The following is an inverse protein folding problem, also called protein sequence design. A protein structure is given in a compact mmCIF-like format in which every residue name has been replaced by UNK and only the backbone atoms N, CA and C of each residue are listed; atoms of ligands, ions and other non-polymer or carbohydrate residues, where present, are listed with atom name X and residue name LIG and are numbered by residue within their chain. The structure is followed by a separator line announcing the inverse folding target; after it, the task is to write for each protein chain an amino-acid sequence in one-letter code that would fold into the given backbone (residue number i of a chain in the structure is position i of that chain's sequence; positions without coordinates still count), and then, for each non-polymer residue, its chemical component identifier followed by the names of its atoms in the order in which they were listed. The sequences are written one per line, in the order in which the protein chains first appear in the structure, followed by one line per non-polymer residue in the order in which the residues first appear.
data_IF_531426570837
#
_entry.id   IF_531426570837
#
_cell.length_a   1.000
_cell.length_b   1.000
_cell.length_c   1.000
_cell.angle_alpha   90.00
_cell.angle_beta   90.00
_cell.angle_gamma   90.00
#
_symmetry.space_group_name_H-M   'P 1'
#
loop_
_entity.id
_entity.type
_entity.pdbx_description
1 polymer ?
#
# COMPACT_ATOMS: atom_id res chain seq x y z
N UNK A 1 0.77 22.45 -11.81
CA UNK A 1 -0.45 20.76 -12.42
C UNK A 1 0.85 20.19 -11.35
N UNK A 2 0.08 19.38 -10.49
CA UNK A 2 0.25 18.37 -9.41
C UNK A 2 0.12 17.49 -10.67
N UNK A 3 1.79 16.89 -10.78
CA UNK A 3 1.80 15.48 -11.07
C UNK A 3 1.63 14.47 -10.68
N UNK A 4 0.92 13.49 -10.95
CA UNK A 4 0.28 12.03 -10.29
C UNK A 4 1.68 11.28 -10.78
N UNK A 5 2.35 10.47 -10.00
CA UNK A 5 3.69 9.52 -10.25
C UNK A 5 3.40 8.39 -9.26
N UNK A 6 3.79 6.90 -10.07
CA UNK A 6 3.73 6.11 -9.36
C UNK A 6 5.12 5.06 -9.83
N UNK A 7 5.62 4.82 -9.20
CA UNK A 7 7.16 3.80 -9.39
C UNK A 7 6.45 2.47 -8.69
N UNK A 8 6.91 1.64 -9.80
CA UNK A 8 6.84 0.20 -9.20
C UNK A 8 7.55 -0.88 -10.54
N UNK A 9 8.16 -1.56 -9.78
CA UNK A 9 9.15 -2.46 -10.34
C UNK A 9 10.50 -1.86 -11.36
N UNK A 10 11.17 -0.78 -10.64
CA UNK A 10 11.96 0.18 -11.65
C UNK A 10 11.05 0.98 -13.12
N UNK A 11 9.89 0.83 -12.98
CA UNK A 11 9.06 1.57 -14.16
C UNK A 11 8.38 2.82 -13.04
N UNK A 12 8.14 3.59 -14.03
CA UNK A 12 7.63 5.65 -13.72
C UNK A 12 6.23 5.37 -14.64
N UNK A 13 5.24 5.46 -14.02
CA UNK A 13 4.11 5.98 -14.81
C UNK A 13 3.92 7.51 -14.35
N UNK A 14 3.22 8.15 -15.20
CA UNK A 14 2.99 9.46 -15.10
C UNK A 14 1.50 9.59 -15.10
N UNK A 15 0.42 10.23 -14.52
CA UNK A 15 -0.80 10.82 -15.08
C UNK A 15 -1.63 10.04 -14.55
N UNK A 16 -2.69 10.61 -14.17
CA UNK A 16 -4.29 9.21 -13.83
C UNK A 16 -4.96 8.04 -14.95
N UNK A 17 -3.96 8.70 -16.11
CA UNK A 17 -4.62 7.37 -17.31
C UNK A 17 -3.40 6.10 -16.96
N UNK A 18 -2.29 6.66 -17.46
CA UNK A 18 -0.90 5.45 -17.45
C UNK A 18 -1.04 4.87 -15.95
N UNK A 19 -1.51 5.32 -14.76
CA UNK A 19 -1.34 4.98 -13.33
C UNK A 19 -2.67 3.88 -13.12
N UNK A 20 -3.94 4.57 -13.75
CA UNK A 20 -4.84 3.88 -13.70
C UNK A 20 -5.12 2.44 -14.23
N UNK A 21 -4.44 2.06 -15.92
CA UNK A 21 -4.15 1.34 -16.57
C UNK A 21 -2.85 0.41 -16.44
N UNK A 22 -1.93 0.76 -15.62
CA UNK A 22 -1.22 -0.16 -14.94
C UNK A 22 -1.46 -0.92 -13.89
N UNK A 23 -2.00 0.08 -12.75
CA UNK A 23 -2.85 -0.49 -11.50
C UNK A 23 -3.85 -1.69 -11.69
N UNK A 24 -4.68 -1.43 -12.95
CA UNK A 24 -5.85 -2.22 -13.40
C UNK A 24 -5.35 -3.51 -13.70
N UNK A 25 -4.22 -3.24 -15.10
CA UNK A 25 -3.02 -4.47 -15.10
C UNK A 25 -3.07 -5.42 -14.20
N UNK A 26 -2.17 -4.82 -13.18
CA UNK A 26 -1.42 -5.28 -11.51
C UNK A 26 -2.61 -6.27 -11.18
N UNK A 27 -3.68 -5.42 -11.10
CA UNK A 27 -4.79 -5.98 -10.09
C UNK A 27 -5.23 -7.19 -10.92
N UNK A 28 -5.22 -7.41 -12.39
CA UNK A 28 -6.03 -8.23 -13.36
C UNK A 28 -4.79 -9.52 -12.98
N UNK A 29 -3.60 -9.07 -12.90
CA UNK A 29 -2.60 -10.19 -12.87
C UNK A 29 -2.90 -10.97 -11.50
N UNK A 30 -2.71 -10.12 -10.53
CA UNK A 30 -3.11 -10.69 -9.29
C UNK A 30 -4.03 -11.57 -8.88
N UNK A 31 -5.46 -11.14 -9.73
CA UNK A 31 -6.28 -11.81 -9.26
C UNK A 31 -6.39 -13.29 -9.57
N UNK A 32 -5.43 -14.15 -9.86
CA UNK A 32 -4.79 -15.40 -10.26
C UNK A 32 -6.33 -16.15 -11.13
N UNK A 33 -6.35 -17.33 -10.94
CA UNK A 33 -7.51 -18.33 -11.54
C UNK A 33 -8.31 -18.48 -10.32
N UNK A 34 -7.95 -18.37 -9.05
CA UNK A 34 -8.58 -19.22 -8.00
C UNK A 34 -9.03 -17.67 -6.73
N UNK A 35 -10.60 -17.66 -6.75
CA UNK A 35 -10.92 -16.59 -6.28
C UNK A 35 -10.85 -16.18 -4.60
N UNK A 36 -10.27 -17.36 -4.32
CA UNK A 36 -9.97 -17.19 -2.79
C UNK A 36 -8.56 -17.06 -2.19
N UNK A 37 -7.80 -16.71 -3.03
CA UNK A 37 -5.88 -16.93 -2.72
C UNK A 37 -6.31 -15.55 -2.84
N UNK A 38 -5.68 -14.67 -2.25
CA UNK A 38 -5.25 -13.02 -2.46
C UNK A 38 -4.29 -12.60 -2.32
N UNK A 39 -3.32 -11.97 -2.97
CA UNK A 39 -2.31 -10.86 -1.87
C UNK A 39 -3.06 -10.01 -0.90
N UNK A 40 -2.79 -9.91 0.12
CA UNK A 40 -2.70 -9.58 1.13
C UNK A 40 -1.60 -8.56 1.43
N UNK A 41 -1.57 -7.09 2.00
CA UNK A 41 -0.73 -6.38 1.93
C UNK A 41 -0.94 -6.70 4.07
N UNK A 42 0.39 -6.94 4.51
CA UNK A 42 0.04 -7.00 6.02
C UNK A 42 1.15 -5.85 6.17
N UNK A 43 0.59 -4.53 6.95
CA UNK A 43 1.04 -3.29 7.15
C UNK A 43 2.07 -3.36 8.54
N UNK A 44 3.38 -3.97 9.25
CA UNK A 44 3.79 -4.10 10.08
C UNK A 44 4.57 -2.85 10.49
N UNK A 45 4.67 -1.78 9.90
CA UNK A 45 5.35 -0.62 10.22
C UNK A 45 4.94 0.57 9.38
N UNK A 46 4.73 1.69 10.20
CA UNK A 46 3.27 3.18 9.60
C UNK A 46 4.33 3.70 10.07
N UNK A 47 4.66 4.83 9.64
CA UNK A 47 5.45 6.65 9.80
C UNK A 47 5.17 7.12 8.73
N UNK A 48 5.03 8.60 9.50
CA UNK A 48 4.29 9.15 9.16
C UNK A 48 5.26 10.65 9.28
N UNK A 49 5.52 11.95 8.41
CA UNK A 49 5.94 13.03 9.08
C UNK A 49 5.73 14.14 8.21
N UNK A 50 5.71 15.27 8.37
CA UNK A 50 5.59 16.77 7.58
C UNK A 50 5.96 16.55 6.37
N UNK A 51 5.68 16.81 5.70
CA UNK A 51 6.53 17.34 4.04
C UNK A 51 6.29 18.34 3.76
N UNK A 52 6.79 18.78 2.56
CA UNK A 52 6.93 20.45 2.13
C UNK A 52 5.83 20.77 1.22
N UNK A 53 5.67 21.89 1.45
CA UNK A 53 3.98 22.26 1.08
C UNK A 53 2.07 21.61 1.66
N UNK A 54 2.52 21.81 3.35
CA UNK A 54 1.90 21.26 4.04
C UNK A 54 1.59 19.69 3.77
N UNK A 55 2.24 19.32 3.11
CA UNK A 55 2.15 18.18 2.74
C UNK A 55 2.34 16.72 3.53
N UNK A 56 2.56 15.51 3.51
CA UNK A 56 2.69 14.63 4.12
C UNK A 56 3.48 13.30 3.81
N UNK A 57 4.41 12.96 4.28
CA UNK A 57 5.02 11.65 3.24
C UNK A 57 5.09 10.91 4.64
N UNK A 58 4.52 9.41 4.29
CA UNK A 58 3.81 8.19 4.50
C UNK A 58 4.97 7.56 4.20
N UNK A 59 5.54 6.17 4.86
CA UNK A 59 6.48 5.11 4.85
C UNK A 59 5.12 4.12 5.28
N UNK A 60 4.91 3.01 5.09
CA UNK A 60 4.39 1.66 5.26
C UNK A 60 5.89 0.36 4.89
N UNK A 61 5.87 -0.40 5.60
CA UNK A 61 6.88 -1.45 5.42
C UNK A 61 6.09 -2.87 6.05
N UNK A 62 6.34 -4.08 5.36
CA UNK A 62 5.31 -5.12 5.99
C UNK A 62 5.34 -6.42 4.98
N UNK A 63 4.82 -7.48 4.56
CA UNK A 63 4.56 -8.76 4.45
C UNK A 63 3.36 -8.37 3.19
N UNK A 64 3.72 -9.32 2.32
CA UNK A 64 2.74 -9.99 1.10
C UNK A 64 2.46 -11.37 1.95
N UNK A 65 1.17 -11.82 2.13
CA UNK A 65 0.63 -12.65 2.30
C UNK A 65 -0.29 -13.54 1.38
N UNK A 66 -0.60 -14.82 1.31
CA UNK A 66 -1.63 -15.44 0.27
C UNK A 66 -2.92 -15.21 1.30
N UNK A 67 -3.74 -14.93 1.02
CA UNK A 67 -4.88 -14.52 2.01
C UNK A 67 -6.29 -14.10 1.67
N UNK A 68 -7.17 -13.40 2.44
CA UNK A 68 -8.73 -12.63 2.11
C UNK A 68 -8.80 -11.84 2.39
N UNK A 69 -8.03 -11.07 3.38
CA UNK A 69 -8.73 -9.97 4.04
C UNK A 69 -7.70 -8.93 3.93
N UNK A 70 -7.63 -7.66 3.96
CA UNK A 70 -6.31 -6.72 4.33
C UNK A 70 -6.33 -6.24 5.33
N UNK A 71 -5.20 -6.44 6.20
CA UNK A 71 -4.44 -6.70 7.38
C UNK A 71 -3.46 -5.17 7.84
N UNK A 72 -3.63 -5.09 8.62
CA UNK A 72 -2.61 -3.49 9.37
C UNK A 72 -2.23 -3.88 10.63
N UNK A 73 -0.74 -4.67 10.59
CA UNK A 73 -0.38 -5.15 12.39
C UNK A 73 0.58 -4.31 12.86
N UNK A 74 0.32 -3.11 12.78
CA UNK A 74 1.02 -2.06 13.45
C UNK A 74 0.96 -1.97 15.57
N UNK A 75 2.01 -1.60 16.03
CA UNK A 75 1.17 -1.60 17.74
C UNK A 75 0.44 -0.07 17.77
N UNK A 76 0.06 0.45 16.73
CA UNK A 76 -0.88 1.14 17.01
C UNK A 76 -2.53 0.86 17.21
N UNK A 77 -2.92 2.32 17.11
CA UNK A 77 -4.45 2.59 17.51
C UNK A 77 -5.33 1.50 16.28
N UNK A 78 -6.13 0.35 17.06
CA UNK A 78 -6.55 -0.22 15.81
C UNK A 78 -7.11 1.08 14.86
N UNK A 79 -7.74 0.80 13.59
CA UNK A 79 -8.39 1.72 12.99
C UNK A 79 -9.91 0.97 13.08
N UNK A 80 -10.86 1.59 13.22
CA UNK A 80 -12.24 1.20 13.37
C UNK A 80 -12.91 0.76 12.16
N UNK A 81 -13.21 -1.06 12.51
CA UNK A 81 -13.99 -1.62 11.53
C UNK A 81 -13.01 -2.68 11.00
N UNK A 82 -11.44 -2.69 11.30
CA UNK A 82 -10.44 -3.56 11.24
C UNK A 82 -10.07 -5.14 12.08
N UNK A 83 -10.21 -5.99 12.13
CA UNK A 83 -10.13 -7.32 12.87
C UNK A 83 -9.22 -7.19 13.69
N UNK A 84 -8.42 -7.02 14.81
CA UNK A 84 -7.77 -7.64 15.59
C UNK A 84 -6.59 -8.64 15.48
N UNK A 85 -5.38 -8.38 15.33
CA UNK A 85 -4.57 -9.69 14.97
C UNK A 85 -4.44 -10.39 15.84
N UNK A 86 -4.79 -10.27 17.25
CA UNK A 86 -3.85 -11.23 18.19
C UNK A 86 -5.67 -12.34 18.12
N UNK A 87 -6.85 -11.74 17.23
CA UNK A 87 -7.78 -12.89 16.86
C UNK A 87 -7.70 -13.26 16.18
N UNK A 88 -6.76 -12.65 14.86
CA UNK A 88 -6.74 -13.49 13.67
C UNK A 88 -5.37 -14.81 13.58
N UNK A 89 -4.66 -15.17 14.71
CA UNK A 89 -3.54 -16.05 14.83
C UNK A 89 -2.94 -16.04 13.85
N UNK A 90 -2.00 -15.05 12.81
CA UNK A 90 -2.30 -15.15 11.50
C UNK A 90 -0.62 -15.46 11.51
N UNK A 91 -0.17 -16.54 11.09
CA UNK A 91 1.09 -17.22 11.10
C UNK A 91 1.52 -16.52 9.71
N UNK A 92 2.10 -15.15 9.55
CA UNK A 92 2.38 -13.98 8.81
C UNK A 92 3.63 -14.59 8.21
N UNK A 93 4.47 -15.57 8.73
CA UNK A 93 5.78 -15.92 8.14
C UNK A 93 5.62 -17.49 7.46
N UNK A 94 4.89 -18.24 8.02
CA UNK A 94 4.80 -19.15 6.76
C UNK A 94 3.66 -19.01 5.74
N UNK A 95 2.98 -17.67 5.69
CA UNK A 95 2.28 -17.33 4.43
C UNK A 95 2.73 -16.30 4.00
N UNK A 96 3.82 -15.72 4.17
CA UNK A 96 4.63 -15.00 3.35
C UNK A 96 5.34 -15.06 1.65
N UNK A 97 4.95 -14.37 1.02
CA UNK A 97 5.59 -14.93 -0.63
C UNK A 97 6.06 -12.92 -0.70
N UNK A 98 6.19 -12.37 -0.18
CA UNK A 98 7.14 -11.18 -0.03
C UNK A 98 6.98 -10.24 1.01
N UNK A 99 8.13 -9.33 1.14
CA UNK A 99 8.12 -8.00 1.72
C UNK A 99 8.38 -6.62 1.05
N UNK A 100 7.18 -5.95 1.36
CA UNK A 100 7.26 -4.31 0.69
C UNK A 100 7.70 -3.32 1.48
N UNK A 101 8.21 -2.35 1.19
CA UNK A 101 8.49 -1.29 1.57
C UNK A 101 8.07 -0.08 0.67
N UNK A 102 7.08 0.28 0.97
CA UNK A 102 6.31 1.47 0.40
C UNK A 102 6.36 3.14 0.62
N UNK A 103 6.25 3.70 -0.29
CA UNK A 103 6.60 5.23 0.01
C UNK A 103 5.30 6.31 -0.28
N UNK A 104 4.48 7.13 0.23
CA UNK A 104 3.24 8.14 -0.13
C UNK A 104 3.85 9.30 -0.21
N UNK A 105 4.08 10.05 -1.44
CA UNK A 105 4.22 11.83 -0.65
C UNK A 105 3.14 12.27 -1.20
N UNK A 106 2.07 12.92 0.12
CA UNK A 106 0.87 13.45 -0.14
C UNK A 106 0.62 15.00 -0.12
N UNK A 107 0.44 15.91 -1.14
CA UNK A 107 0.13 17.34 -0.75
C UNK A 107 -1.50 17.96 -0.24
N UNK A 108 -1.35 18.81 -0.23
CA UNK A 108 -3.12 19.21 -0.02
C UNK A 108 -3.89 19.18 -0.99
N UNK A 109 -4.83 18.67 -1.34
CA UNK A 109 -5.78 18.57 -2.24
C UNK A 109 -6.56 19.89 -2.23
N UNK A 110 -7.92 20.64 -2.92
CA UNK A 110 -8.43 21.28 -3.33
C UNK A 110 -9.69 21.12 -2.35
N UNK A 111 -9.76 20.28 -1.28
CA UNK A 111 -10.75 19.81 -0.76
C UNK A 111 -9.80 20.06 1.27
N UNK A 112 -10.92 20.68 2.33
CA UNK A 112 -10.43 20.98 3.23
C UNK A 112 -10.71 19.54 3.93
N UNK A 113 -9.16 19.08 4.71
CA UNK A 113 -8.51 17.22 4.67
C UNK A 113 -8.79 16.60 3.51
N UNK A 114 -8.69 17.76 2.30
CA UNK A 114 -7.98 16.18 1.28
C UNK A 114 -6.79 16.30 0.86
N UNK A 115 -6.11 15.14 0.55
CA UNK A 115 -4.62 14.95 0.39
C UNK A 115 -4.93 14.47 -0.98
N UNK A 116 -3.74 14.35 -1.92
CA UNK A 116 -3.26 14.33 -3.05
C UNK A 116 -2.22 13.45 -3.11
N UNK A 117 -2.24 12.01 -3.01
CA UNK A 117 -1.00 11.02 -3.66
C UNK A 117 -0.30 11.56 -4.91
N UNK A 118 0.74 12.27 -5.04
CA UNK A 118 1.68 13.08 -5.10
C UNK A 118 2.72 12.17 -6.29
N UNK A 119 3.05 11.22 -5.21
CA UNK A 119 4.71 10.45 -6.02
C UNK A 119 3.94 8.96 -4.95
N UNK A 120 4.13 7.66 -5.64
CA UNK A 120 4.03 6.26 -4.88
C UNK A 120 5.07 5.75 -5.26
N UNK A 121 5.95 5.10 -4.64
CA UNK A 121 6.96 4.19 -4.95
C UNK A 121 6.77 2.96 -4.09
N UNK A 122 6.96 1.89 -4.42
CA UNK A 122 6.79 0.46 -4.34
C UNK A 122 8.26 -0.33 -4.58
N UNK A 123 8.66 -0.29 -3.36
CA UNK A 123 9.90 -2.16 -3.26
C UNK A 123 9.46 -2.68 -2.66
N UNK A 124 10.13 -4.17 -3.75
CA UNK A 124 9.40 -5.60 -3.13
C UNK A 124 10.74 -6.42 -2.98
N UNK A 125 10.83 -7.05 -1.68
CA UNK A 125 11.62 -8.21 -1.57
C UNK A 125 10.90 -9.61 -1.43
N UNK A 126 11.69 -10.40 -2.67
CA UNK A 126 11.07 -11.98 -2.62
C UNK A 126 11.26 -12.42 -1.15
N UNK A 127 10.39 -12.95 -0.45
CA UNK A 127 10.69 -14.24 0.51
C UNK A 127 11.87 -15.22 0.40
#
# INVERSE_FOLDING_TARGET
PILFLISFSGKTYIGQNDIFSTLSDIRRKLAGCRPQEKIVHVVQKLQCRPHEHDGVAIRASGSFILGRHFLICGNGVQAEGMPNIEELSLDVDSKRVGTFYEQFILESGNSIGGFLICKQELYILQA
#
